data_IF_141990347773
#
_entry.id   IF_141990347773
#
_cell.length_a   1.000
_cell.length_b   1.000
_cell.length_c   1.000
_cell.angle_alpha   90.00
_cell.angle_beta   90.00
_cell.angle_gamma   90.00
#
_symmetry.space_group_name_H-M   'P 1'
#
loop_
_entity.id
_entity.type
_entity.pdbx_description
1 polymer ?
#
# COMPACT_ATOMS: atom_id res chain seq x y z
N UNK A 1 20.64 -9.63 9.86
CA UNK A 1 20.51 -10.71 10.89
C UNK A 1 20.47 -12.48 9.60
N UNK A 2 21.43 -13.13 10.45
CA UNK A 2 21.80 -14.57 10.35
C UNK A 2 20.35 -15.27 11.20
N UNK A 3 19.33 -15.07 11.26
CA UNK A 3 18.10 -16.03 11.92
C UNK A 3 16.84 -15.65 10.87
N UNK A 4 15.94 -16.17 10.69
CA UNK A 4 15.92 -17.73 10.93
C UNK A 4 14.77 -17.80 9.79
N UNK A 5 15.28 -19.78 8.96
CA UNK A 5 14.23 -19.57 7.88
C UNK A 5 12.72 -19.84 8.38
N UNK A 6 12.79 -20.51 10.27
CA UNK A 6 11.34 -20.62 10.57
C UNK A 6 10.69 -19.29 10.94
N UNK A 7 11.82 -17.75 11.12
CA UNK A 7 10.68 -16.76 11.19
C UNK A 7 10.17 -16.57 9.72
N UNK A 8 11.06 -16.62 8.78
CA UNK A 8 10.17 -16.40 6.98
C UNK A 8 9.18 -17.30 6.70
N UNK A 9 9.25 -18.31 7.44
CA UNK A 9 7.97 -19.70 7.11
C UNK A 9 7.00 -19.02 7.56
N UNK A 10 7.13 -18.11 9.15
CA UNK A 10 6.09 -18.17 9.72
C UNK A 10 5.30 -16.57 8.85
N UNK A 11 5.98 -15.76 8.51
CA UNK A 11 5.62 -14.90 8.04
C UNK A 11 4.85 -15.46 6.48
N UNK A 12 5.44 -16.24 5.81
CA UNK A 12 4.97 -16.54 4.77
C UNK A 12 3.11 -17.18 4.77
N UNK A 13 3.49 -18.17 5.90
CA UNK A 13 1.94 -18.68 6.84
C UNK A 13 0.86 -17.78 7.01
N UNK A 14 1.20 -16.82 7.76
CA UNK A 14 0.23 -15.89 7.91
C UNK A 14 -0.20 -15.59 6.70
N UNK A 15 0.68 -14.69 6.16
CA UNK A 15 0.69 -13.93 4.74
C UNK A 15 -0.69 -14.91 3.67
N UNK A 16 0.03 -16.04 3.78
CA UNK A 16 -0.63 -16.75 3.13
C UNK A 16 -2.46 -16.99 3.75
N UNK A 17 -2.21 -17.16 5.06
CA UNK A 17 -3.92 -17.27 5.84
C UNK A 17 -4.68 -16.23 5.51
N UNK A 18 -4.13 -14.44 5.24
CA UNK A 18 -4.51 -13.56 4.93
C UNK A 18 -5.07 -13.46 3.56
N UNK A 19 -4.00 -14.34 2.92
CA UNK A 19 -4.14 -14.44 1.18
C UNK A 19 -6.14 -15.16 1.09
N UNK A 20 -5.72 -16.17 1.84
CA UNK A 20 -7.28 -17.26 1.70
C UNK A 20 -8.07 -16.48 2.31
N UNK A 21 -8.65 -15.76 3.28
CA UNK A 21 -9.50 -14.75 3.83
C UNK A 21 -9.60 -13.98 2.61
N UNK A 22 -9.27 -13.23 2.31
CA UNK A 22 -9.30 -11.99 1.09
C UNK A 22 -9.54 -12.48 0.04
N UNK A 23 -9.04 -13.68 -0.49
CA UNK A 23 -9.96 -14.46 -1.45
C UNK A 23 -10.82 -14.66 -1.69
N UNK A 24 -11.70 -15.59 -0.12
CA UNK A 24 -12.94 -15.89 0.06
C UNK A 24 -13.69 -14.31 0.64
N UNK A 25 -13.34 -13.53 1.10
CA UNK A 25 -14.05 -12.33 0.72
C UNK A 25 -14.97 -12.04 -0.69
N UNK A 26 -13.44 -11.79 -1.13
CA UNK A 26 -13.50 -11.24 -2.73
C UNK A 26 -14.58 -12.40 -3.51
N UNK A 27 -14.13 -13.51 -3.62
CA UNK A 27 -15.48 -13.83 -4.27
C UNK A 27 -17.05 -14.55 -3.65
N UNK A 28 -17.42 -14.09 -2.46
CA UNK A 28 -18.58 -13.50 -2.34
C UNK A 28 -19.20 -12.05 -2.80
N UNK A 29 -18.43 -11.55 -3.43
CA UNK A 29 -19.25 -9.92 -3.67
C UNK A 29 -19.96 -10.85 -5.05
N UNK A 30 -20.63 -9.39 -5.55
CA UNK A 30 -21.64 -9.70 -6.94
C UNK A 30 -20.41 -9.75 -8.18
N UNK A 31 -21.17 -11.05 -9.12
CA UNK A 31 -20.26 -10.80 -10.17
C UNK A 31 -21.08 -10.41 -11.23
N UNK A 32 -21.23 -9.30 -12.24
CA UNK A 32 -20.25 -8.54 -12.07
C UNK A 32 -20.49 -7.16 -10.80
N UNK A 33 -19.33 -7.40 -10.61
CA UNK A 33 -19.34 -6.01 -9.54
C UNK A 33 -19.65 -4.56 -10.06
N UNK A 34 -21.03 -4.32 -9.28
CA UNK A 34 -21.44 -3.02 -9.96
C UNK A 34 -20.20 -1.94 -9.73
N UNK A 35 -20.07 -0.69 -10.58
CA UNK A 35 -19.29 0.32 -10.70
C UNK A 35 -19.83 1.43 -9.21
N UNK A 36 -21.29 1.31 -8.70
CA UNK A 36 -21.02 2.05 -7.30
C UNK A 36 -21.29 1.02 -6.12
N UNK A 37 -20.74 0.14 -6.36
CA UNK A 37 -19.74 -0.93 -4.86
C UNK A 37 -19.39 -0.23 -3.69
N UNK A 38 -19.30 -0.24 -2.91
CA UNK A 38 -18.78 0.87 -1.56
C UNK A 38 -17.64 0.20 -0.93
N UNK A 39 -17.34 -0.83 -1.78
CA UNK A 39 -15.32 -1.36 -1.95
C UNK A 39 -14.63 -1.40 -2.99
N UNK A 40 -15.72 -0.94 -4.25
CA UNK A 40 -14.95 -0.93 -5.36
C UNK A 40 -13.32 -0.18 -5.52
N UNK A 41 -13.27 0.61 -4.61
CA UNK A 41 -11.81 1.59 -4.60
C UNK A 41 -10.83 1.14 -3.60
N UNK A 42 -11.05 0.44 -1.84
CA UNK A 42 -10.21 -0.04 -1.60
C UNK A 42 -9.71 -1.82 -2.12
N UNK A 43 -10.68 -2.18 -3.02
CA UNK A 43 -10.09 -3.11 -4.21
C UNK A 43 -9.23 -2.58 -5.27
N UNK A 44 -9.93 -1.85 -5.69
CA UNK A 44 -8.85 -0.33 -6.34
C UNK A 44 -7.13 -0.92 -5.74
N UNK A 45 -7.73 0.12 -4.45
CA UNK A 45 -6.30 0.19 -3.68
C UNK A 45 -5.92 -1.36 -3.32
N UNK A 46 -5.99 -1.88 -3.23
CA UNK A 46 -5.63 -3.61 -3.25
C UNK A 46 -4.28 -3.85 -4.56
N UNK A 47 -4.69 -3.36 -5.51
CA UNK A 47 -4.54 -3.60 -6.73
C UNK A 47 -2.57 -3.58 -6.72
N UNK A 48 -2.11 -2.07 -6.03
CA UNK A 48 -1.14 -2.06 -6.46
C UNK A 48 0.23 -2.72 -5.19
N UNK A 49 -0.81 -2.88 -3.72
CA UNK A 49 -0.17 -3.45 -2.66
C UNK A 49 0.30 -4.81 -3.42
N UNK A 50 -0.89 -5.34 -4.03
CA UNK A 50 -0.74 -6.85 -4.57
C UNK A 50 0.33 -7.40 -5.63
N UNK A 51 0.33 -6.24 -6.75
CA UNK A 51 1.45 -5.81 -7.67
C UNK A 51 2.95 -6.02 -6.89
N UNK A 52 2.72 -5.07 -6.13
CA UNK A 52 4.11 -4.40 -4.86
C UNK A 52 4.42 -6.24 -4.19
N UNK A 53 3.97 -6.95 -3.46
CA UNK A 53 4.19 -8.13 -2.63
C UNK A 53 4.38 -9.04 -4.09
N UNK A 54 3.56 -9.51 -5.04
CA UNK A 54 4.27 -10.08 -6.24
C UNK A 54 5.66 -9.77 -6.45
N UNK A 55 5.95 -8.61 -6.43
CA UNK A 55 7.41 -8.15 -7.36
C UNK A 55 8.44 -8.05 -6.42
N UNK A 56 8.34 -7.99 -5.06
CA UNK A 56 8.70 -8.43 -3.77
C UNK A 56 9.12 -9.76 -3.85
N UNK A 57 8.32 -11.24 -4.20
CA UNK A 57 7.98 -12.15 -3.88
C UNK A 57 9.20 -12.84 -5.01
N UNK A 58 9.18 -11.82 -6.42
CA UNK A 58 9.74 -12.34 -7.81
C UNK A 58 8.64 -13.09 -8.49
N UNK A 59 7.56 -13.50 -8.05
CA UNK A 59 6.71 -13.75 -8.91
C UNK A 59 5.24 -13.46 -8.49
N UNK A 60 4.06 -13.82 -9.05
CA UNK A 60 2.91 -13.32 -8.84
C UNK A 60 2.29 -14.24 -8.10
N UNK A 61 1.59 -13.18 -7.06
CA UNK A 61 0.55 -14.35 -5.41
C UNK A 61 -0.39 -14.29 -5.79
N UNK A 62 -0.90 -15.18 -5.43
CA UNK A 62 -2.63 -15.31 -5.64
C UNK A 62 -3.41 -14.20 -5.26
N UNK A 63 -3.00 -12.84 -4.56
CA UNK A 63 -3.78 -12.08 -4.37
C UNK A 63 -3.79 -10.72 -5.79
N UNK A 64 -3.06 -10.98 -6.30
CA UNK A 64 -2.84 -10.54 -7.68
C UNK A 64 -4.08 -11.30 -8.94
N UNK A 65 -3.72 -12.39 -8.25
CA UNK A 65 -4.96 -13.53 -9.36
C UNK A 65 -6.32 -13.29 -9.41
N UNK A 66 -6.57 -13.01 -8.14
CA UNK A 66 -8.24 -13.32 -7.37
C UNK A 66 -8.76 -11.65 -7.64
N UNK A 67 -8.04 -10.54 -7.59
CA UNK A 67 -8.70 -9.06 -7.53
C UNK A 67 -8.47 -8.89 -8.93
N UNK A 68 -7.98 -9.49 -10.08
CA UNK A 68 -8.16 -9.56 -11.33
C UNK A 68 -9.81 -10.08 -11.45
N UNK A 69 -9.96 -11.54 -11.28
CA UNK A 69 -11.20 -12.38 -11.27
C UNK A 69 -12.07 -11.22 -10.80
N UNK A 70 -12.30 -9.88 -10.25
CA UNK A 70 -13.37 -9.14 -9.59
C UNK A 70 -13.27 -7.52 -10.25
N UNK A 71 -12.11 -6.93 -10.54
CA UNK A 71 -11.75 -5.75 -11.15
C UNK A 71 -11.31 -6.01 -12.44
N UNK A 72 -12.74 -5.76 -13.06
CA UNK A 72 -12.27 -6.10 -14.53
C UNK A 72 -11.86 -4.44 -15.24
N UNK A 73 -11.19 -4.38 -16.21
CA UNK A 73 -10.84 -3.19 -16.73
C UNK A 73 -11.81 -2.28 -17.02
N UNK A 74 -13.19 -2.96 -17.60
CA UNK A 74 -14.43 -2.32 -17.72
C UNK A 74 -14.98 -1.02 -17.14
N UNK A 75 -14.79 -2.13 -15.64
CA UNK A 75 -15.44 -1.33 -14.45
C UNK A 75 -14.49 -0.37 -13.95
N UNK A 76 -13.10 -0.51 -13.79
CA UNK A 76 -12.12 0.83 -13.79
C UNK A 76 -12.08 1.49 -14.95
N UNK A 77 -12.37 1.53 -16.07
CA UNK A 77 -12.70 2.45 -17.18
C UNK A 77 -14.13 3.00 -16.80
N UNK A 78 -15.36 2.80 -16.45
CA UNK A 78 -16.53 3.31 -16.15
C UNK A 78 -16.39 4.22 -14.67
N UNK A 79 -15.48 3.49 -13.82
CA UNK A 79 -15.36 4.80 -12.68
C UNK A 79 -14.11 5.94 -12.62
N UNK A 80 -13.32 5.83 -13.81
CA UNK A 80 -12.76 6.86 -14.50
C UNK A 80 -13.47 7.76 -14.97
N UNK A 81 -14.48 7.68 -15.60
CA UNK A 81 -14.63 8.29 -16.53
C UNK A 81 -15.89 9.41 -15.75
N UNK A 82 -15.82 9.31 -14.47
CA UNK A 82 -16.68 10.42 -13.71
C UNK A 82 -16.10 10.09 -12.25
N UNK A 83 -14.82 10.28 -11.92
CA UNK A 83 -13.76 10.10 -10.89
C UNK A 83 -14.10 11.08 -9.71
N UNK A 84 -14.36 10.97 -8.65
CA UNK A 84 -13.99 12.17 -7.65
C UNK A 84 -12.80 12.06 -7.23
N UNK A 85 -12.41 13.60 -6.94
CA UNK A 85 -11.14 13.93 -6.51
C UNK A 85 -10.25 12.91 -5.54
N UNK A 86 -9.30 12.78 -5.33
CA UNK A 86 -8.56 11.59 -4.12
C UNK A 86 -8.82 10.28 -4.66
N UNK A 87 -9.84 9.82 -5.57
CA UNK A 87 -10.01 8.54 -5.81
C UNK A 87 -9.03 8.38 -7.35
N UNK A 88 -8.74 9.40 -8.17
CA UNK A 88 -8.21 9.24 -9.58
C UNK A 88 -6.52 7.93 -9.19
N UNK A 89 -5.94 8.41 -8.76
CA UNK A 89 -5.04 7.91 -8.66
C UNK A 89 -4.76 6.30 -8.65
N UNK A 90 -5.83 6.48 -7.20
CA UNK A 90 -5.69 4.87 -7.02
C UNK A 90 -6.67 3.92 -8.33
N UNK A 91 -7.72 4.59 -8.96
CA UNK A 91 -8.29 4.24 -10.07
C UNK A 91 -7.38 3.91 -11.11
N UNK A 92 -6.47 4.92 -11.28
CA UNK A 92 -5.45 4.75 -12.58
C UNK A 92 -4.11 3.76 -12.12
N UNK A 93 -3.84 3.49 -10.80
CA UNK A 93 -2.84 2.79 -10.53
C UNK A 93 -3.47 1.05 -10.92
N UNK A 94 -4.62 0.88 -10.61
CA UNK A 94 -5.36 -0.42 -10.91
C UNK A 94 -5.87 -0.61 -12.29
N UNK A 95 -6.18 0.61 -13.10
CA UNK A 95 -6.52 0.49 -14.63
C UNK A 95 -5.22 0.29 -15.61
N UNK A 96 -3.99 0.62 -15.10
CA UNK A 96 -2.45 0.56 -15.70
C UNK A 96 -2.17 -1.09 -15.35
N UNK A 97 -2.41 -1.58 -13.99
CA UNK A 97 -2.49 -2.97 -13.67
C UNK A 97 -2.98 -4.10 -14.69
N UNK A 98 -4.63 -3.64 -15.28
CA UNK A 98 -5.29 -4.41 -15.97
C UNK A 98 -5.10 -3.96 -17.00
N UNK A 99 -4.07 -3.51 -17.64
CA UNK A 99 -3.62 -3.37 -19.21
C UNK A 99 -4.95 -1.96 -19.83
N UNK A 100 -5.49 -1.15 -19.13
CA UNK A 100 -6.75 -0.68 -19.23
C UNK A 100 -5.71 0.65 -20.75
N UNK A 101 -6.19 0.69 -21.95
CA UNK A 101 -5.66 1.40 -22.91
C UNK A 101 -5.76 3.18 -22.33
N UNK A 102 -7.10 3.60 -21.70
CA UNK A 102 -7.66 4.85 -21.35
C UNK A 102 -6.54 5.23 -20.12
N UNK A 103 -6.02 4.34 -18.89
CA UNK A 103 -5.29 4.40 -18.71
C UNK A 103 -3.27 4.98 -18.68
N UNK A 104 -3.55 4.60 -20.19
CA UNK A 104 -1.94 5.56 -20.59
C UNK A 104 -2.65 6.21 -21.56
N UNK A 105 -3.65 6.59 -22.27
CA UNK A 105 -4.02 7.34 -22.96
C UNK A 105 -3.66 8.70 -22.79
N UNK A 106 -2.82 9.51 -23.20
CA UNK A 106 -2.39 10.85 -23.04
C UNK A 106 -3.14 12.16 -23.10
N UNK A 107 -4.50 11.93 -24.00
CA UNK A 107 -5.30 13.27 -23.91
C UNK A 107 -6.34 13.41 -22.87
N UNK A 108 -6.36 11.33 -22.50
CA UNK A 108 -7.49 11.44 -21.16
C UNK A 108 -6.77 11.55 -19.95
N UNK A 109 -5.39 11.25 -19.84
CA UNK A 109 -4.57 11.69 -18.58
C UNK A 109 -4.43 13.18 -18.15
N UNK A 110 -4.34 14.15 -19.70
CA UNK A 110 -4.23 15.24 -19.84
C UNK A 110 -5.86 16.00 -19.44
N UNK A 111 -7.02 15.71 -19.81
CA UNK A 111 -8.01 15.91 -19.22
C UNK A 111 -8.34 15.75 -17.48
N UNK A 112 -7.83 14.14 -16.85
CA UNK A 112 -7.78 14.22 -15.57
C UNK A 112 -6.99 15.19 -14.75
N UNK A 113 -5.65 15.93 -15.48
CA UNK A 113 -4.94 17.19 -14.56
C UNK A 113 -5.64 18.16 -14.94
N UNK A 114 -6.53 18.69 -15.20
CA UNK A 114 -7.69 19.79 -15.05
C UNK A 114 -8.69 19.93 -13.77
N UNK A 115 -8.79 18.51 -13.63
CA UNK A 115 -9.68 18.56 -12.44
C UNK A 115 -9.20 19.32 -10.78
N UNK A 116 -9.92 20.41 -10.62
CA UNK A 116 -9.47 20.92 -9.60
C UNK A 116 -8.96 20.20 -8.07
N UNK A 117 -8.35 20.30 -7.61
CA UNK A 117 -8.24 20.14 -5.97
C UNK A 117 -7.74 18.63 -6.06
N UNK A 118 -7.08 18.87 -6.64
CA UNK A 118 -6.10 17.07 -6.73
C UNK A 118 -5.27 17.05 -6.32
N UNK A 119 -5.21 15.72 -5.54
CA UNK A 119 -4.23 15.34 -4.21
C UNK A 119 -2.77 15.19 -4.59
N UNK A 120 -1.33 15.61 -3.90
CA UNK A 120 -0.25 15.33 -4.63
C UNK A 120 -0.35 14.13 -5.29
N UNK A 121 -0.74 12.95 -4.23
CA UNK A 121 -0.98 11.64 -4.96
C UNK A 121 -1.09 11.30 -6.36
N UNK A 122 -2.26 11.74 -6.57
CA UNK A 122 -3.13 11.92 -7.90
C UNK A 122 -2.19 12.59 -8.60
N UNK A 123 -1.92 13.87 -8.72
CA UNK A 123 -0.63 14.28 -9.60
C UNK A 123 0.47 13.60 -9.83
N UNK A 124 1.19 13.46 -8.75
CA UNK A 124 2.09 12.17 -8.82
C UNK A 124 1.78 11.08 -9.80
N UNK A 125 0.67 10.21 -9.88
CA UNK A 125 0.78 9.17 -11.39
C UNK A 125 -0.01 9.91 -11.73
N UNK A 126 -0.23 10.70 -11.75
CA UNK A 126 -1.03 11.32 -13.50
C UNK A 126 0.67 11.91 -13.84
N UNK A 127 1.94 11.63 -13.55
CA UNK A 127 2.83 11.69 -14.45
C UNK A 127 3.26 13.62 -13.86
N UNK A 128 3.24 13.77 -12.30
CA UNK A 128 3.71 14.60 -11.96
C UNK A 128 5.23 15.11 -11.85
N UNK A 129 5.52 16.16 -11.64
CA UNK A 129 7.32 16.50 -11.84
C UNK A 129 7.99 16.85 -10.45
N UNK A 130 9.28 17.36 -10.61
CA UNK A 130 10.25 17.49 -9.46
C UNK A 130 9.14 18.55 -8.57
N UNK A 131 8.20 19.22 -9.08
CA UNK A 131 7.24 20.35 -8.21
C UNK A 131 6.54 19.55 -6.93
N UNK A 132 6.23 18.54 -7.78
CA UNK A 132 5.07 17.91 -7.47
C UNK A 132 5.99 16.70 -6.24
N UNK A 133 6.78 16.39 -6.31
CA UNK A 133 8.09 15.52 -5.33
C UNK A 133 8.37 16.08 -4.20
N UNK A 134 8.61 17.54 -4.92
CA UNK A 134 9.15 18.88 -3.56
C UNK A 134 7.68 18.89 -2.70
N UNK A 135 6.48 18.92 -3.11
CA UNK A 135 5.82 19.13 -2.63
C UNK A 135 5.16 17.73 -1.26
N UNK A 136 5.61 17.03 -1.83
CA UNK A 136 5.16 15.44 -0.79
C UNK A 136 5.60 15.31 -0.27
N UNK A 137 7.43 15.45 -0.39
CA UNK A 137 8.47 15.94 0.63
C UNK A 137 8.53 16.21 1.55
N UNK A 138 7.79 17.91 1.52
CA UNK A 138 7.50 18.86 2.85
C UNK A 138 6.35 18.24 3.57
N UNK A 139 5.20 17.48 2.96
CA UNK A 139 4.10 16.77 3.44
C UNK A 139 4.72 16.00 4.31
N UNK A 140 5.96 15.17 4.09
CA UNK A 140 5.80 13.66 4.80
C UNK A 140 7.59 14.10 5.61
N UNK A 141 7.90 15.24 5.55
CA UNK A 141 8.76 16.30 6.08
C UNK A 141 8.16 16.33 8.05
N UNK A 142 6.75 17.25 7.66
CA UNK A 142 6.11 18.11 8.04
C UNK A 142 5.68 17.32 9.50
N UNK A 143 6.31 17.12 10.99
CA UNK A 143 6.25 16.49 11.96
C UNK A 143 4.37 16.76 12.37
N UNK A 144 3.58 16.00 12.69
CA UNK A 144 1.91 16.37 13.31
C UNK A 144 2.11 15.62 14.21
N UNK A 145 1.60 16.60 14.86
CA UNK A 145 1.25 16.39 17.08
C UNK A 145 0.71 15.12 17.13
N UNK A 146 0.75 14.72 18.27
CA UNK A 146 0.39 12.91 18.43
C UNK A 146 -1.12 13.51 18.89
N UNK A 147 -1.46 14.29 19.08
CA UNK A 147 -2.78 14.84 19.59
C UNK A 147 -3.67 15.44 18.58
N UNK A 148 -3.10 15.16 17.13
CA UNK A 148 -3.73 15.64 15.84
C UNK A 148 -3.74 14.35 14.56
N UNK A 149 -3.17 13.68 15.23
CA UNK A 149 -2.96 12.21 14.36
C UNK A 149 -4.54 11.95 14.24
N UNK A 150 -5.05 10.86 13.24
CA UNK A 150 -5.88 9.95 12.85
C UNK A 150 -5.34 8.81 12.06
N UNK A 151 -6.36 8.22 11.83
CA UNK A 151 -6.10 6.85 10.45
C UNK A 151 -6.06 7.63 9.84
N UNK A 152 -6.64 8.48 8.80
CA UNK A 152 -6.66 9.77 7.96
C UNK A 152 -5.10 10.10 7.27
N UNK A 153 -4.96 10.60 7.91
CA UNK A 153 -3.51 11.23 8.19
C UNK A 153 -2.23 9.95 8.10
N UNK A 154 -2.29 9.19 9.01
CA UNK A 154 -1.67 7.98 8.83
C UNK A 154 -1.09 7.29 7.36
N UNK A 155 -3.03 6.84 7.21
CA UNK A 155 -2.83 6.21 5.79
C UNK A 155 -2.22 7.11 4.38
N UNK A 156 -2.69 8.47 4.61
CA UNK A 156 -2.42 9.47 3.32
C UNK A 156 -0.36 9.28 3.55
N UNK A 157 -0.41 9.89 4.47
CA UNK A 157 1.21 9.79 4.88
C UNK A 157 1.76 8.21 4.02
N UNK A 158 1.37 7.43 4.88
CA UNK A 158 2.19 6.15 4.08
C UNK A 158 1.55 5.72 2.55
N UNK A 159 0.53 6.00 2.12
CA UNK A 159 -0.19 6.00 0.74
C UNK A 159 0.80 7.28 -0.15
N UNK A 160 1.61 8.28 0.00
CA UNK A 160 2.23 9.81 -0.46
C UNK A 160 3.61 8.98 -0.45
N UNK A 161 4.38 8.04 0.78
CA UNK A 161 5.44 7.25 0.74
C UNK A 161 5.58 6.34 0.46
N UNK A 162 4.49 5.37 -0.34
CA UNK A 162 4.60 4.01 -0.80
C UNK A 162 4.83 4.30 -2.45
N UNK A 163 3.94 5.72 -3.11
CA UNK A 163 3.79 6.22 -4.14
C UNK A 163 5.66 6.94 -4.37
N UNK A 164 5.88 7.69 -3.65
CA UNK A 164 7.25 8.27 -4.23
C UNK A 164 8.44 7.15 -4.40
N UNK A 165 8.51 6.02 -3.20
CA UNK A 165 9.14 4.92 -4.04
C UNK A 165 8.76 4.13 -4.76
N UNK A 166 7.27 4.29 -4.97
CA UNK A 166 6.52 3.11 -6.07
C UNK A 166 7.08 1.93 -5.70
N UNK A 167 6.09 1.87 -5.05
CA UNK A 167 6.08 0.71 -3.73
C UNK A 167 7.13 -0.02 -3.59
N UNK A 168 8.79 0.56 -3.74
CA UNK A 168 9.85 -0.33 -3.41
C UNK A 168 10.30 -0.30 -5.01
N UNK A 169 10.01 -0.17 -5.72
CA UNK A 169 10.78 -0.60 -7.09
C UNK A 169 11.74 0.90 -7.34
N UNK A 170 11.71 1.94 -6.70
CA UNK A 170 12.48 2.99 -7.29
C UNK A 170 13.33 3.61 -5.26
N UNK A 171 14.17 4.19 -5.40
CA UNK A 171 14.16 4.94 -4.43
C UNK A 171 14.80 6.68 -4.77
N UNK A 172 13.48 7.21 -4.20
CA UNK A 172 13.11 8.59 -4.80
C UNK A 172 14.44 9.49 -4.14
N UNK A 173 14.87 10.81 -5.22
CA UNK A 173 15.86 11.20 -5.15
C UNK A 173 15.05 12.55 -3.61
N UNK A 174 15.15 12.76 -3.11
CA UNK A 174 14.76 13.89 -2.08
C UNK A 174 15.91 15.17 -2.06
N UNK A 175 15.37 15.87 -1.60
CA UNK A 175 16.34 17.55 -1.93
C UNK A 175 17.82 17.08 -1.03
N UNK A 176 18.18 16.38 0.20
CA UNK A 176 18.51 16.32 1.19
C UNK A 176 18.98 15.04 1.81
N UNK A 177 20.12 14.24 2.37
CA UNK A 177 19.92 13.49 3.32
C UNK A 177 19.36 13.80 4.45
N UNK A 178 19.29 14.64 5.06
CA UNK A 178 18.14 14.88 5.92
C UNK A 178 16.55 14.42 6.10
N UNK A 179 16.67 14.65 4.83
CA UNK A 179 14.87 14.40 4.43
C UNK A 179 14.36 13.12 4.55
N UNK A 180 15.62 12.17 4.64
CA UNK A 180 14.85 10.93 4.49
C UNK A 180 14.87 10.61 6.14
N UNK A 181 16.04 11.36 7.06
CA UNK A 181 15.65 11.26 8.40
C UNK A 181 14.57 11.68 8.89
N UNK A 182 14.02 13.18 8.92
CA UNK A 182 12.89 13.48 9.26
C UNK A 182 11.97 12.55 8.85
N UNK A 183 11.36 12.07 7.81
CA UNK A 183 10.56 10.95 7.22
C UNK A 183 10.73 9.38 8.02
N UNK A 184 11.45 9.31 8.25
CA UNK A 184 11.53 7.96 8.49
C UNK A 184 11.17 8.52 10.38
N UNK A 185 11.94 9.59 11.44
CA UNK A 185 11.72 10.13 12.62
C UNK A 185 9.97 9.96 12.49
N UNK A 186 9.11 10.36 11.23
CA UNK A 186 7.80 10.40 11.66
C UNK A 186 7.10 9.19 11.27
N UNK A 187 7.66 8.46 10.82
CA UNK A 187 7.59 6.72 10.78
C UNK A 187 7.45 6.25 12.06
N UNK A 188 8.42 6.58 12.57
CA UNK A 188 8.72 6.07 14.20
C UNK A 188 7.17 6.52 15.15
N UNK A 189 7.54 7.66 14.80
CA UNK A 189 6.74 8.60 15.73
C UNK A 189 5.04 7.89 15.94
N UNK A 190 4.75 7.78 14.62
CA UNK A 190 3.41 6.86 13.85
C UNK A 190 3.27 5.64 14.58
N UNK A 191 4.17 5.60 14.24
CA UNK A 191 4.49 3.98 15.01
C UNK A 191 3.76 3.65 16.22
N UNK A 192 4.73 4.28 17.52
CA UNK A 192 4.58 4.96 18.72
C UNK A 192 3.10 5.45 18.81
N UNK A 193 2.54 6.32 17.85
CA UNK A 193 1.02 6.45 17.88
C UNK A 193 0.16 5.70 17.57
N UNK A 194 0.19 4.60 16.96
CA UNK A 194 -0.49 3.60 16.58
C UNK A 194 -0.54 2.50 17.63
N UNK A 195 0.49 2.16 18.06
CA UNK A 195 0.69 1.43 19.13
C UNK A 195 -0.08 1.52 20.52
N UNK A 196 -0.05 3.08 20.61
CA UNK A 196 -0.72 3.54 22.15
C UNK A 196 -1.98 3.89 21.27
N UNK A 197 -2.88 4.33 20.89
CA UNK A 197 -3.87 4.19 20.20
C UNK A 197 -4.23 2.99 19.81
N UNK A 198 -3.63 1.86 19.90
CA UNK A 198 -4.05 -0.03 19.37
C UNK A 198 -4.44 0.26 17.81
N UNK A 199 -4.00 0.54 17.20
CA UNK A 199 -4.41 0.93 15.48
C UNK A 199 -3.27 -0.13 14.66
N UNK A 200 -4.09 -1.26 14.37
CA UNK A 200 -3.00 -2.29 13.65
C UNK A 200 -3.00 -1.48 12.27
N UNK A 201 -4.05 -1.10 11.40
CA UNK A 201 -3.20 -1.15 9.88
C UNK A 201 -2.29 0.19 10.10
N UNK A 202 -2.02 1.38 10.88
CA UNK A 202 -1.64 2.58 10.72
C UNK A 202 0.22 1.99 11.06
N UNK A 203 0.17 0.99 11.90
CA UNK A 203 1.35 0.18 12.98
C UNK A 203 1.63 -0.53 11.32
N UNK A 204 1.15 -1.39 10.70
CA UNK A 204 1.28 -2.24 9.99
C UNK A 204 1.90 -1.83 8.39
N UNK A 205 1.09 -0.44 8.09
CA UNK A 205 1.65 0.59 7.18
C UNK A 205 3.12 1.30 7.70
N UNK A 206 3.34 1.66 8.53
CA UNK A 206 4.51 2.10 9.33
C UNK A 206 5.58 1.31 9.22
N UNK A 207 5.87 0.31 9.52
CA UNK A 207 6.40 -1.16 8.97
C UNK A 207 6.62 -1.49 7.73
N UNK A 208 5.80 -1.57 6.83
CA UNK A 208 6.00 -1.47 5.05
C UNK A 208 7.05 -0.01 5.08
N UNK A 209 6.98 1.26 5.17
CA UNK A 209 7.34 2.40 5.39
C UNK A 209 8.56 2.56 5.95
N UNK A 210 8.85 2.11 7.12
CA UNK A 210 10.26 2.23 7.37
C UNK A 210 11.14 0.74 6.62
N UNK A 211 10.35 0.05 6.24
CA UNK A 211 11.16 -0.96 5.36
C UNK A 211 11.65 -0.68 3.98
N UNK A 212 10.78 0.30 3.57
CA UNK A 212 11.18 1.27 2.18
C UNK A 212 12.30 2.23 2.64
N UNK A 213 12.16 2.97 3.49
CA UNK A 213 12.87 4.15 3.99
C UNK A 213 14.80 3.17 4.16
N UNK A 214 14.93 2.78 5.41
CA UNK A 214 16.14 1.90 5.67
C UNK A 214 15.87 0.51 6.07
N UNK A 215 15.96 -0.07 4.88
CA UNK A 215 16.25 -1.82 4.41
C UNK A 215 16.81 -2.09 6.17
N UNK A 216 17.65 -2.08 6.24
CA UNK A 216 18.70 -2.46 7.41
C UNK A 216 17.53 -2.20 9.44
N UNK A 217 17.16 -1.60 9.19
CA UNK A 217 15.98 -0.85 10.43
C UNK A 217 15.16 -2.24 11.12
N UNK A 218 16.04 -2.66 12.05
CA UNK A 218 14.97 -4.10 13.07
C UNK A 218 13.49 -3.79 13.31
N UNK A 219 12.63 -3.77 12.42
CA UNK A 219 10.78 -3.98 12.36
C UNK A 219 10.73 -4.97 13.53
N UNK A 220 11.40 -5.48 13.49
CA UNK A 220 10.70 -7.35 14.10
C UNK A 220 10.15 -7.00 15.87
N UNK A 221 10.09 -6.19 16.34
CA UNK A 221 9.66 -5.84 17.25
C UNK A 221 8.11 -5.07 17.45
N UNK A 222 7.99 -4.48 15.95
CA UNK A 222 6.76 -3.66 15.89
C UNK A 222 5.95 -4.87 15.33
N UNK A 223 6.52 -5.84 14.23
CA UNK A 223 5.88 -6.64 13.38
C UNK A 223 5.21 -7.78 14.82
N UNK A 224 6.12 -8.23 15.43
CA UNK A 224 5.60 -9.30 16.68
C UNK A 224 4.09 -9.29 17.15
N UNK A 225 3.65 -7.66 17.46
CA UNK A 225 2.60 -7.08 17.78
C UNK A 225 1.60 -7.12 16.49
N UNK A 226 2.22 -7.02 15.01
CA UNK A 226 1.09 -7.20 14.07
C UNK A 226 0.97 -8.50 13.95
N UNK A 227 1.77 -9.51 13.80
CA UNK A 227 1.66 -11.27 13.95
C UNK A 227 0.72 -11.69 14.82
N UNK A 228 0.94 -11.23 16.12
CA UNK A 228 -0.09 -11.49 17.07
C UNK A 228 -1.53 -11.50 16.98
N UNK A 229 -1.98 -10.51 16.00
CA UNK A 229 -3.34 -9.86 16.12
C UNK A 229 -3.73 -11.12 14.98
N UNK A 230 -3.81 -11.55 13.91
CA UNK A 230 -4.53 -12.75 12.74
C UNK A 230 -5.24 -13.30 14.05
N UNK A 231 -6.75 -13.14 13.05
CA UNK A 231 -7.62 -13.94 13.50
C UNK A 231 -7.51 -15.38 13.23
N UNK A 232 -8.13 -16.47 13.93
CA UNK A 232 -8.81 -17.63 13.53
C UNK A 232 -9.22 -17.81 12.15
N UNK A 233 -9.82 -17.25 11.67
CA UNK A 233 -10.40 -16.76 10.05
C UNK A 233 -9.27 -16.32 8.86
N UNK A 234 -7.89 -15.60 9.55
CA UNK A 234 -6.77 -15.49 9.31
C UNK A 234 -6.93 -13.92 8.64
N UNK A 235 -8.09 -13.24 8.80
CA UNK A 235 -8.01 -11.96 9.01
C UNK A 235 -7.32 -11.12 9.78
N UNK A 236 -6.91 -9.85 9.79
CA UNK A 236 -6.69 -9.10 10.43
C UNK A 236 -7.10 -7.94 11.01
N UNK A 237 -7.87 -7.58 12.24
CA UNK A 237 -8.36 -6.51 13.14
C UNK A 237 -8.11 -4.97 12.95
N UNK A 238 -9.10 -4.14 12.89
CA UNK A 238 -8.46 -2.94 12.86
C UNK A 238 -8.02 -2.65 14.21
N UNK A 239 -8.00 -2.94 15.64
CA UNK A 239 -7.45 -2.50 16.89
C UNK A 239 -6.58 -3.84 17.40
N UNK A 240 -5.12 -3.63 17.45
CA UNK A 240 -3.78 -4.22 18.26
C UNK A 240 -4.74 -5.11 19.11
N UNK A 241 -4.51 -6.26 19.53
CA UNK A 241 -4.84 -7.12 20.48
C UNK A 241 -5.83 -8.60 19.84
N UNK A 242 -5.39 -9.60 20.55
CA UNK A 242 -6.40 -10.57 20.36
C UNK A 242 -7.33 -10.79 20.30
N UNK A 243 -8.45 -11.32 19.15
CA UNK A 243 -9.47 -11.69 19.33
C UNK A 243 -9.94 -12.55 18.56
N UNK A 244 -11.43 -13.22 18.52
CA UNK A 244 -11.72 -14.67 17.79
C UNK A 244 -12.88 -14.17 16.88
N UNK A 245 -13.41 -13.14 16.65
CA UNK A 245 -14.78 -12.64 16.12
C UNK A 245 -14.15 -12.58 14.53
N UNK A 246 -15.10 -13.62 13.47
CA UNK A 246 -14.91 -13.02 12.28
C UNK A 246 -15.00 -11.96 11.43
N UNK A 247 -14.60 -11.61 10.95
CA UNK A 247 -14.71 -10.11 9.97
C UNK A 247 -15.03 -10.69 8.71
N UNK A 248 -16.01 -9.40 8.09
CA UNK A 248 -16.37 -8.95 7.10
C UNK A 248 -15.52 -8.28 6.16
N UNK A 249 -15.74 -8.36 5.04
CA UNK A 249 -14.83 -7.45 4.04
C UNK A 249 -14.35 -6.14 4.28
N UNK A 250 -15.62 -5.17 4.90
CA UNK A 250 -16.10 -3.71 5.28
C UNK A 250 -14.86 -3.68 6.55
N UNK A 251 -15.00 -4.40 7.69
CA UNK A 251 -13.93 -4.90 9.02
C UNK A 251 -12.42 -5.19 8.56
N UNK A 252 -12.50 -6.10 7.83
CA UNK A 252 -11.02 -7.02 7.55
C UNK A 252 -10.32 -6.49 6.53
N UNK A 253 -10.62 -5.33 5.59
CA UNK A 253 -10.14 -5.37 4.09
C UNK A 253 -8.50 -4.86 3.94
N UNK A 254 -9.08 -3.62 4.78
CA UNK A 254 -7.87 -2.20 5.22
C UNK A 254 -6.69 -3.22 5.74
N UNK A 255 -6.70 -3.21 7.22
CA UNK A 255 -6.01 -3.75 7.87
C UNK A 255 -5.26 -5.12 7.61
N UNK A 256 -6.02 -6.33 6.99
CA UNK A 256 -5.15 -7.19 6.21
C UNK A 256 -4.60 -7.44 5.26
N UNK A 257 -4.64 -6.17 4.42
CA UNK A 257 -3.93 -5.72 3.25
C UNK A 257 -2.64 -4.49 3.94
N UNK A 258 -2.75 -4.04 4.49
CA UNK A 258 -1.83 -3.65 5.36
C UNK A 258 -0.70 -4.50 6.04
N UNK A 259 -1.56 -5.71 6.78
CA UNK A 259 -0.73 -6.77 7.33
C UNK A 259 0.09 -7.28 6.53
N UNK A 260 -0.75 -7.97 5.19
CA UNK A 260 -0.29 -8.52 3.84
C UNK A 260 0.94 -7.70 3.49
N UNK A 261 1.27 -6.53 3.28
CA UNK A 261 2.29 -5.46 3.01
C UNK A 261 3.19 -5.73 4.11
N UNK A 262 2.93 -5.54 5.09
CA UNK A 262 4.01 -5.63 6.12
C UNK A 262 4.56 -6.73 6.29
N UNK A 263 3.98 -8.14 6.35
CA UNK A 263 4.63 -9.61 6.20
C UNK A 263 5.68 -9.53 4.69
N UNK A 264 4.91 -9.28 3.72
CA UNK A 264 5.92 -9.59 2.23
C UNK A 264 7.03 -9.19 2.44
N UNK A 265 7.53 -7.70 3.07
CA UNK A 265 8.07 -6.66 3.17
C UNK A 265 9.57 -7.01 3.20
N UNK A 266 8.79 -7.30 4.74
CA UNK A 266 10.11 -8.25 5.30
C UNK A 266 10.74 -9.55 5.39
N UNK A 267 9.23 -10.36 4.81
CA UNK A 267 9.83 -11.59 4.34
C UNK A 267 10.49 -11.69 3.28
N UNK A 268 10.53 -11.04 2.11
CA UNK A 268 10.75 -11.43 0.35
C UNK A 268 11.89 -10.22 -0.11
N UNK A 269 12.18 -9.26 0.86
CA UNK A 269 13.24 -8.07 0.38
C UNK A 269 14.15 -8.27 0.50
N UNK A 270 14.95 -9.20 -0.78
CA UNK A 270 16.45 -9.22 -0.58
C UNK A 270 17.47 -8.25 -0.17
N UNK A 271 17.85 -8.13 1.38
CA UNK A 271 18.38 -7.63 2.01
C UNK A 271 19.99 -7.39 1.80
N UNK A 272 20.76 -8.70 0.36
CA UNK A 272 21.69 -8.65 0.22
C UNK A 272 22.13 -8.71 -1.31
N UNK A 273 21.10 -8.26 -2.29
CA UNK A 273 21.10 -8.27 -3.29
C UNK A 273 21.18 -6.61 -3.62
N UNK A 274 21.62 -6.16 -3.93
CA UNK A 274 21.62 -4.19 -4.79
C UNK A 274 20.79 -4.33 -6.34
N UNK A 275 21.29 -5.69 -7.02
CA UNK A 275 20.41 -5.83 -8.18
C UNK A 275 18.62 -6.04 -7.81
N UNK A 276 18.56 -6.54 -6.66
CA UNK A 276 16.48 -6.57 -6.87
C UNK A 276 16.30 -5.29 -6.31
N UNK A 277 16.67 -4.47 -6.22
CA UNK A 277 16.09 -3.15 -6.36
C UNK A 277 15.72 -2.11 -7.43
N UNK A 278 16.27 -2.70 -8.89
CA UNK A 278 16.36 -2.78 -9.78
C UNK A 278 15.44 -3.49 -11.26
N UNK A 279 14.95 -4.90 -10.25
CA UNK A 279 14.04 -5.44 -11.25
C UNK A 279 12.51 -5.29 -10.96
N UNK A 280 12.02 -4.46 -10.36
CA UNK A 280 10.90 -3.88 -10.27
C UNK A 280 10.03 -3.38 -11.32
N UNK A 281 9.23 -3.99 -12.07
CA UNK A 281 8.22 -2.83 -12.89
C UNK A 281 7.42 -1.71 -12.10
N UNK A 282 7.54 -0.70 -12.07
CA UNK A 282 7.69 -0.40 -11.17
C UNK A 282 6.04 0.23 -11.74
N UNK A 283 5.20 1.17 -11.52
CA UNK A 283 4.39 1.60 -11.88
C UNK A 283 4.50 2.78 -13.05
N UNK A 284 6.01 3.08 -13.02
CA UNK A 284 6.64 3.69 -14.22
C UNK A 284 5.62 5.22 -14.06
N UNK A 285 6.45 5.74 -12.87
CA UNK A 285 6.58 7.13 -12.65
C UNK A 285 7.66 7.42 -13.58
N UNK A 286 7.88 7.40 -14.60
CA UNK A 286 8.83 7.55 -15.83
C UNK A 286 8.97 8.70 -16.08
N UNK A 287 9.24 9.46 -15.67
CA UNK A 287 9.98 11.26 -15.90
C UNK A 287 10.28 11.79 -14.45
N UNK A 288 11.31 11.62 -14.10
CA UNK A 288 11.77 12.76 -13.10
C UNK A 288 13.68 12.27 -13.25
#
# INVERSE_FOLDING_TARGET
MPHDASYRQLLQLLASRAQVWLRMQVQMLPDPLPDDHPELLRLAAAVPIARACSVLRGCRIPLEGFLEERLTADLIERALRAPEPRQVGTLLLAGRHLDLDLARDPRFLATLRTLPDLDPGDRLVLGGDSSVIGEIEQILRTPIPAERLDDHMVDRFAHLLMLIYDFGAIRPRLSSASAYGDIFANCLRFADWAQAKRRLSPLAQMIFCLSLIDPDHDVAPLLGETISCQRPDGSFPKWIGYGNVDQDLQMGLTPTLAAIAALFIVAHRNWDDPNSASALPGYALQHC
#
